data_IF_127098965602
#
_entry.id   IF_127098965602
#
_cell.length_a   1.000
_cell.length_b   1.000
_cell.length_c   1.000
_cell.angle_alpha   90.00
_cell.angle_beta   90.00
_cell.angle_gamma   90.00
#
_symmetry.space_group_name_H-M   'P 1'
#
loop_
_entity.id
_entity.type
_entity.pdbx_description
1 polymer ?
#
# COMPACT_ATOMS: atom_id res chain seq x y z
N UNK A 1 -9.51 -11.37 21.95
CA UNK A 1 -9.19 -11.52 20.99
C UNK A 1 -9.93 -13.05 20.20
N UNK A 2 -11.29 -12.72 19.75
CA UNK A 2 -12.20 -14.49 19.46
C UNK A 2 -11.42 -14.73 18.58
N UNK A 3 -11.76 -16.14 18.47
CA UNK A 3 -11.21 -17.67 17.57
C UNK A 3 -11.74 -17.15 16.49
N UNK A 4 -13.14 -16.68 15.66
CA UNK A 4 -13.39 -16.00 14.95
C UNK A 4 -13.25 -15.18 14.09
N UNK A 5 -12.11 -14.09 14.69
CA UNK A 5 -11.70 -12.82 14.19
C UNK A 5 -10.38 -13.23 13.34
N UNK A 6 -9.83 -14.30 13.21
CA UNK A 6 -8.69 -14.67 13.04
C UNK A 6 -8.91 -15.55 11.85
N UNK A 7 -9.85 -16.16 11.59
CA UNK A 7 -10.08 -16.85 10.14
C UNK A 7 -10.11 -15.73 8.98
N UNK A 8 -10.45 -14.83 8.80
CA UNK A 8 -10.38 -13.64 8.19
C UNK A 8 -9.49 -12.21 8.05
N UNK A 9 -8.59 -12.62 9.03
CA UNK A 9 -7.51 -11.83 9.31
C UNK A 9 -6.78 -11.73 8.10
N UNK A 10 -5.83 -10.75 7.40
CA UNK A 10 -5.72 -10.60 6.06
C UNK A 10 -4.07 -10.96 6.72
N UNK A 11 -3.14 -11.20 6.13
CA UNK A 11 -1.74 -11.27 7.08
C UNK A 11 -0.67 -10.05 7.68
N UNK A 12 -1.03 -9.18 6.23
CA UNK A 12 -0.25 -7.56 7.15
C UNK A 12 -1.25 -7.42 8.52
N UNK A 13 -2.53 -8.00 9.18
CA UNK A 13 -3.03 -7.08 9.67
C UNK A 13 -2.34 -7.78 11.63
N UNK A 14 -1.49 -8.86 11.06
CA UNK A 14 -1.23 -9.54 12.21
C UNK A 14 0.40 -9.23 12.64
N UNK A 15 1.34 -8.49 11.86
CA UNK A 15 1.96 -7.74 12.07
C UNK A 15 2.21 -6.37 12.59
N UNK A 16 2.73 -6.34 13.71
CA UNK A 16 1.98 -4.83 14.41
C UNK A 16 2.98 -3.65 13.82
N UNK A 17 3.11 -2.74 13.71
CA UNK A 17 4.37 -1.66 13.49
C UNK A 17 4.13 -1.80 11.23
N UNK A 18 3.03 -1.90 10.95
CA UNK A 18 2.80 -2.56 9.29
C UNK A 18 2.91 -0.90 8.77
N UNK A 19 2.26 -0.37 9.16
CA UNK A 19 1.87 1.24 8.62
C UNK A 19 3.22 2.12 8.85
N UNK A 20 3.84 2.04 9.61
CA UNK A 20 5.01 2.80 10.19
C UNK A 20 5.86 1.55 9.15
N UNK A 21 6.44 0.51 9.04
CA UNK A 21 7.84 -0.41 8.13
C UNK A 21 6.90 0.41 6.84
N UNK A 22 5.90 0.58 6.12
CA UNK A 22 5.11 1.40 5.06
C UNK A 22 5.41 2.63 4.70
N UNK A 23 5.58 3.08 5.92
CA UNK A 23 5.79 5.05 5.81
C UNK A 23 7.61 4.45 5.19
N UNK A 24 7.92 3.99 5.94
CA UNK A 24 9.68 3.52 6.04
C UNK A 24 10.09 3.13 4.78
N UNK A 25 9.36 2.21 4.27
CA UNK A 25 10.05 1.99 2.94
C UNK A 25 9.44 2.74 1.81
N UNK A 26 8.34 3.92 2.25
CA UNK A 26 8.13 4.77 1.00
C UNK A 26 8.85 5.93 0.79
N UNK A 27 9.01 6.40 2.42
CA UNK A 27 10.44 7.19 2.53
C UNK A 27 11.73 6.93 1.71
N UNK A 28 12.04 5.74 1.97
CA UNK A 28 13.36 4.88 2.10
C UNK A 28 13.38 5.06 0.14
N UNK A 29 12.31 4.51 -0.44
CA UNK A 29 12.00 4.86 -2.07
C UNK A 29 11.96 5.88 -2.61
N UNK A 30 10.98 6.82 -2.31
CA UNK A 30 11.09 8.37 -2.01
C UNK A 30 12.53 8.92 -2.31
N UNK A 31 13.15 9.09 -1.21
CA UNK A 31 14.08 9.53 -0.93
C UNK A 31 15.52 8.74 -1.97
N UNK A 32 15.44 7.67 -1.98
CA UNK A 32 16.70 7.10 -2.72
C UNK A 32 16.90 7.42 -4.05
N UNK A 33 15.97 7.62 -5.19
CA UNK A 33 15.78 8.16 -6.18
C UNK A 33 15.41 9.24 -6.61
N UNK A 34 15.56 10.46 -5.54
CA UNK A 34 16.10 11.79 -5.51
C UNK A 34 17.42 11.84 -5.25
N UNK A 35 18.21 10.96 -4.39
CA UNK A 35 19.66 10.81 -4.27
C UNK A 35 20.50 11.00 -5.02
N UNK A 36 19.62 9.50 -6.47
CA UNK A 36 20.87 9.34 -7.63
C UNK A 36 21.08 10.67 -8.50
N UNK A 37 20.13 11.19 -8.49
CA UNK A 37 21.05 12.78 -9.10
C UNK A 37 22.09 13.17 -8.57
N UNK A 38 21.99 13.62 -6.97
CA UNK A 38 23.06 14.40 -6.20
C UNK A 38 24.30 13.42 -5.98
N UNK A 39 24.22 11.87 -6.28
CA UNK A 39 24.83 11.20 -6.03
C UNK A 39 25.86 10.87 -7.02
N UNK A 40 25.76 11.25 -8.51
CA UNK A 40 26.39 11.14 -9.96
C UNK A 40 27.64 11.57 -9.28
N UNK A 41 28.75 12.71 -8.91
CA UNK A 41 29.66 13.10 -8.26
C UNK A 41 30.42 12.06 -7.93
N UNK A 42 29.19 10.95 -7.31
CA UNK A 42 30.05 10.12 -6.59
C UNK A 42 30.79 9.00 -6.84
N UNK A 43 30.59 8.80 -8.07
CA UNK A 43 30.64 7.75 -8.91
C UNK A 43 29.31 6.77 -8.91
N UNK A 44 29.37 5.69 -10.67
CA UNK A 44 28.67 4.96 -10.11
C UNK A 44 28.15 4.30 -9.56
N UNK A 45 28.96 3.69 -8.58
CA UNK A 45 28.73 2.61 -7.55
C UNK A 45 27.38 3.30 -6.68
N UNK A 46 27.85 4.49 -6.31
CA UNK A 46 26.45 5.07 -5.37
C UNK A 46 25.30 5.54 -6.11
N UNK A 47 25.28 5.52 -6.98
CA UNK A 47 24.27 6.01 -7.96
C UNK A 47 23.26 4.39 -7.88
N UNK A 48 24.11 3.50 -8.24
CA UNK A 48 23.68 2.17 -8.38
C UNK A 48 22.88 1.64 -7.04
N UNK A 49 23.79 1.92 -5.89
CA UNK A 49 23.18 1.51 -4.36
C UNK A 49 21.72 2.69 -4.27
N UNK A 50 21.82 3.44 -4.23
CA UNK A 50 20.62 4.31 -3.82
C UNK A 50 19.43 3.71 -4.72
N UNK A 51 19.58 3.78 -5.87
CA UNK A 51 18.66 3.10 -6.96
C UNK A 51 18.16 1.57 -6.56
N UNK A 52 18.85 0.57 -6.66
CA UNK A 52 18.74 -1.01 -6.02
C UNK A 52 17.90 -0.45 -4.46
N UNK A 53 18.49 0.16 -3.73
CA UNK A 53 17.50 0.24 -2.38
C UNK A 53 16.11 1.08 -2.47
N UNK A 54 16.48 1.99 -3.61
CA UNK A 54 15.31 2.93 -3.86
C UNK A 54 13.54 1.51 -4.90
N UNK A 55 14.32 0.75 -5.54
CA UNK A 55 13.80 -0.48 -6.14
C UNK A 55 13.28 -0.90 -5.34
N UNK A 56 13.90 -1.66 -4.88
CA UNK A 56 13.59 -3.01 -3.78
C UNK A 56 12.92 -2.53 -2.71
N UNK A 57 12.48 -1.10 -1.90
CA UNK A 57 11.69 -0.44 -1.27
C UNK A 57 10.02 -0.25 -2.16
N UNK A 58 10.14 0.59 -2.97
CA UNK A 58 9.05 0.41 -3.67
C UNK A 58 8.47 -0.78 -4.47
N UNK A 59 9.18 -2.06 -4.54
CA UNK A 59 8.25 -3.22 -4.96
C UNK A 59 7.74 -4.03 -3.99
N UNK A 60 8.40 -3.65 -2.35
CA UNK A 60 7.43 -4.42 -0.93
C UNK A 60 6.66 -3.14 -1.05
N UNK A 61 7.00 -2.48 -0.93
CA UNK A 61 5.39 -1.06 -0.69
C UNK A 61 4.49 -0.87 -1.90
N UNK A 62 4.71 -1.17 -2.71
CA UNK A 62 3.19 -1.03 -3.42
C UNK A 62 2.70 -2.82 -3.54
N UNK A 63 3.54 -3.75 -3.39
CA UNK A 63 3.12 -5.24 -2.92
C UNK A 63 1.84 -5.30 -2.21
N UNK A 64 2.44 -4.85 -0.84
CA UNK A 64 1.89 -4.60 0.77
C UNK A 64 0.77 -3.86 0.05
N UNK A 65 1.05 -2.38 -0.46
CA UNK A 65 -0.48 -1.68 -0.84
C UNK A 65 -1.60 -2.45 -1.38
N UNK A 66 -1.31 -2.81 -2.52
CA UNK A 66 -2.10 -3.80 -3.40
C UNK A 66 -2.82 -4.68 -2.66
N UNK A 67 -2.64 -5.32 -1.73
CA UNK A 67 -3.03 -6.38 -0.77
C UNK A 67 -3.95 -5.61 0.02
N UNK A 68 -3.87 -4.38 0.92
CA UNK A 68 -4.20 -3.76 1.67
C UNK A 68 -5.51 -3.16 0.71
N UNK A 69 -5.52 -2.77 -0.64
CA UNK A 69 -6.76 -1.85 -1.10
C UNK A 69 -7.49 -3.41 -2.07
N UNK A 70 -6.69 -4.37 -1.85
CA UNK A 70 -8.27 -5.30 -2.53
C UNK A 70 -8.62 -5.94 -0.83
N UNK A 71 -8.44 -6.07 -0.05
CA UNK A 71 -9.00 -6.19 1.02
C UNK A 71 -9.90 -5.07 1.51
N UNK A 72 -9.43 -3.58 1.02
CA UNK A 72 -10.41 -2.91 1.36
C UNK A 72 -11.97 -2.65 0.40
N UNK A 73 -11.34 -3.16 -0.86
CA UNK A 73 -12.19 -3.47 -1.84
C UNK A 73 -13.53 -4.82 -2.00
N UNK A 74 -12.87 -5.57 -0.71
CA UNK A 74 -14.14 -6.81 -0.80
C UNK A 74 -14.80 -6.14 0.28
N UNK A 75 -14.46 -5.60 1.41
CA UNK A 75 -15.58 -4.89 2.30
C UNK A 75 -16.56 -3.84 1.10
N UNK A 76 -15.99 -2.98 0.46
CA UNK A 76 -16.63 -2.41 -0.29
C UNK A 76 -18.15 -3.08 -1.25
N UNK A 77 -17.40 -4.74 -1.34
CA UNK A 77 -18.67 -5.35 -2.35
C UNK A 77 -19.70 -6.07 -1.15
N UNK A 78 -19.28 -5.83 -0.17
CA UNK A 78 -20.72 -6.40 1.24
C UNK A 78 -21.30 -5.98 1.18
N UNK A 79 -22.50 -5.87 0.49
CA UNK A 79 -24.08 -5.44 0.37
C UNK A 79 -24.79 -5.34 1.69
N UNK A 80 -24.39 -6.21 2.92
CA UNK A 80 -24.74 -6.15 3.93
C UNK A 80 -23.94 -5.31 4.96
N UNK A 81 -23.28 -4.65 4.48
CA UNK A 81 -21.80 -3.91 5.85
C UNK A 81 -22.75 -2.46 6.32
N UNK A 82 -23.43 -1.72 4.81
CA UNK A 82 -24.58 -0.04 5.61
C UNK A 82 -25.33 -1.25 6.24
N UNK A 83 -26.28 -1.95 6.02
CA UNK A 83 -27.37 -2.52 6.52
C UNK A 83 -27.25 -2.64 8.24
N UNK A 84 -26.00 -3.79 8.46
CA UNK A 84 -25.15 -4.15 9.79
C UNK A 84 -25.04 -2.69 10.67
N UNK A 85 -24.52 -1.87 9.79
CA UNK A 85 -24.23 -0.71 10.50
C UNK A 85 -25.46 0.24 10.93
N UNK A 86 -26.74 0.27 10.28
CA UNK A 86 -28.06 0.96 10.85
C UNK A 86 -28.53 -0.15 11.96
N UNK A 87 -28.51 -1.38 12.01
CA UNK A 87 -28.78 -2.06 13.11
C UNK A 87 -28.36 -2.16 14.72
N UNK A 88 -27.03 -0.93 14.74
CA UNK A 88 -26.66 -1.05 15.98
C UNK A 88 -27.23 0.55 16.55
N UNK A 89 -27.06 0.77 17.88
CA UNK A 89 -27.10 1.55 18.44
C UNK A 89 -26.50 3.11 18.37
N UNK A 90 -26.45 3.22 16.98
CA UNK A 90 -25.94 4.61 16.31
C UNK A 90 -26.99 5.30 15.95
N UNK A 91 -26.29 6.89 16.05
CA UNK A 91 -26.87 7.60 15.86
C UNK A 91 -27.35 8.08 13.98
N UNK A 92 -28.46 8.44 13.35
CA UNK A 92 -28.76 8.85 11.83
C UNK A 92 -26.93 9.75 11.79
N UNK A 93 -26.47 10.72 12.65
CA UNK A 93 -25.35 11.26 12.34
C UNK A 93 -24.11 10.33 11.95
N UNK A 94 -23.95 9.63 12.73
CA UNK A 94 -23.06 8.36 12.63
C UNK A 94 -22.87 7.39 11.69
N UNK A 95 -24.19 7.10 11.22
CA UNK A 95 -24.35 6.00 10.27
C UNK A 95 -23.76 6.62 8.86
N UNK A 96 -24.45 8.18 8.66
CA UNK A 96 -23.99 9.05 7.89
C UNK A 96 -22.45 9.40 7.49
N UNK A 97 -21.59 9.74 8.80
CA UNK A 97 -20.53 10.04 8.75
C UNK A 97 -19.78 8.69 7.90
N UNK A 98 -20.20 7.42 8.73
CA UNK A 98 -19.01 6.04 8.39
C UNK A 98 -19.75 5.94 6.76
N UNK A 99 -20.73 5.94 6.64
CA UNK A 99 -21.15 5.80 5.19
C UNK A 99 -20.63 7.06 4.22
N UNK A 100 -20.46 7.63 5.12
CA UNK A 100 -19.35 9.06 3.65
C UNK A 100 -18.09 8.67 3.59
N UNK A 101 -17.55 8.22 4.73
CA UNK A 101 -16.34 7.80 4.84
C UNK A 101 -15.76 6.52 4.01
N UNK A 102 -16.75 5.35 4.02
CA UNK A 102 -16.67 4.09 3.65
C UNK A 102 -17.29 4.37 1.72
N UNK A 103 -17.41 5.38 1.62
CA UNK A 103 -17.99 5.26 -0.01
C UNK A 103 -16.49 6.15 -0.45
N UNK A 104 -16.36 6.86 0.26
CA UNK A 104 -14.98 7.76 -0.29
C UNK A 104 -13.74 6.85 -0.46
N UNK A 105 -13.78 5.98 0.19
CA UNK A 105 -12.55 4.86 0.18
C UNK A 105 -12.85 4.03 -1.08
N UNK A 106 -14.11 3.46 -0.91
CA UNK A 106 -14.56 2.33 -1.95
C UNK A 106 -14.34 2.94 -3.58
N UNK A 107 -14.81 4.56 -3.56
CA UNK A 107 -14.66 4.98 -5.38
C UNK A 107 -13.45 5.43 -5.60
N UNK A 108 -12.25 5.36 -4.77
CA UNK A 108 -10.79 5.48 -5.27
C UNK A 108 -10.18 4.32 -6.01
N UNK A 109 -9.73 4.77 -7.11
CA UNK A 109 -8.68 3.98 -7.99
C UNK A 109 -7.68 3.83 -8.09
N UNK A 110 -6.86 4.56 -6.68
CA UNK A 110 -5.58 4.24 -6.30
C UNK A 110 -5.07 3.15 -6.26
N UNK A 111 -5.73 2.02 -6.25
CA UNK A 111 -5.36 0.21 -6.20
C UNK A 111 -4.57 0.54 -7.75
N UNK A 112 -5.15 0.90 -8.79
CA UNK A 112 -4.59 0.57 -10.30
C UNK A 112 -3.52 1.76 -10.30
N UNK A 113 -2.98 2.82 -9.25
CA UNK A 113 -1.56 3.48 -9.51
C UNK A 113 -0.28 2.50 -8.67
N UNK A 114 -1.35 1.69 -7.84
CA UNK A 114 -0.33 1.09 -7.10
C UNK A 114 0.12 -0.32 -7.57
N UNK A 115 -0.76 -0.85 -8.93
CA UNK A 115 -0.51 -2.15 -9.91
C UNK A 115 0.29 -1.39 -10.86
N UNK A 116 0.14 -0.61 -11.17
CA UNK A 116 1.13 0.38 -12.10
C UNK A 116 2.47 0.31 -11.87
N UNK A 117 2.46 1.11 -11.04
CA UNK A 117 4.01 1.47 -9.96
C UNK A 117 4.77 -0.08 -9.75
N UNK A 118 3.97 -0.71 -9.29
CA UNK A 118 4.42 -2.18 -9.07
C UNK A 118 4.81 -3.06 -9.76
N UNK A 119 4.62 -3.11 -11.34
CA UNK A 119 5.06 -3.69 -12.58
C UNK A 119 6.10 -2.47 -13.19
N UNK A 120 6.07 -1.38 -13.03
CA UNK A 120 7.27 -0.33 -13.69
C UNK A 120 8.45 -0.53 -12.71
N UNK A 121 8.42 -0.88 -11.44
CA UNK A 121 9.21 -1.20 -10.64
C UNK A 121 9.85 -2.54 -10.95
N UNK A 122 9.13 -3.64 -10.80
CA UNK A 122 9.76 -5.12 -11.39
C UNK A 122 10.33 -5.16 -12.68
N UNK A 123 9.54 -4.74 -13.98
CA UNK A 123 10.12 -4.48 -14.65
C UNK A 123 11.78 -3.39 -15.25
N UNK A 124 11.58 -2.69 -14.34
CA UNK A 124 12.99 -1.85 -14.29
C UNK A 124 13.77 -2.85 -13.30
N UNK A 125 13.81 -3.30 -12.34
CA UNK A 125 14.85 -4.02 -11.25
C UNK A 125 14.78 -5.19 -12.44
N UNK A 126 14.17 -6.26 -13.03
CA UNK A 126 14.82 -6.84 -14.66
C UNK A 126 15.57 -6.40 -15.44
N UNK A 127 15.50 -5.56 -16.15
CA UNK A 127 15.59 -4.56 -17.12
C UNK A 127 16.80 -4.23 -16.45
N UNK A 128 17.46 -3.82 -15.41
CA UNK A 128 18.97 -3.80 -14.96
C UNK A 128 19.39 -4.53 -14.66
N UNK A 129 19.25 -5.79 -14.39
CA UNK A 129 20.05 -6.81 -14.40
C UNK A 129 20.41 -7.35 -15.43
N UNK A 130 19.56 -7.16 -16.70
CA UNK A 130 19.98 -7.83 -17.66
C UNK A 130 20.72 -7.08 -18.46
N UNK A 131 20.55 -5.58 -18.26
CA UNK A 131 20.85 -4.58 -19.58
C UNK A 131 22.27 -3.53 -18.58
N UNK A 132 21.86 -3.81 -17.36
CA UNK A 132 23.68 -3.03 -16.33
C UNK A 132 24.51 -3.96 -15.90
#
# INVERSE_FOLDING_TARGET
MNKHDLEHSHYWQRIPFIAELLFVLGLIGGVSFRLTIFLKPLGDQAVNTAWYSGIIAYIIFFYVRISIENHRREICTDRFLFERLAGNDLTEMDVKNISSILKSQCKSNIKYNYIVWFGLSVVSLIAAILFV
#
